data_IF_336424284476
#
_entry.id   IF_336424284476
#
_cell.length_a   1.000
_cell.length_b   1.000
_cell.length_c   1.000
_cell.angle_alpha   90.00
_cell.angle_beta   90.00
_cell.angle_gamma   90.00
#
_symmetry.space_group_name_H-M   'P 1'
#
loop_
_entity.id
_entity.type
_entity.pdbx_description
1 polymer ?
#
# COMPACT_ATOMS: atom_id res chain seq x y z
N UNK A 1 57.23 21.39 -15.43
CA UNK A 1 56.98 20.02 -14.83
C UNK A 1 55.28 20.48 -15.38
N UNK A 2 54.76 19.42 -16.28
CA UNK A 2 53.49 19.76 -16.40
C UNK A 2 52.32 18.39 -16.08
N UNK A 3 51.81 18.08 -15.18
CA UNK A 3 51.60 17.46 -14.41
C UNK A 3 50.23 17.22 -15.36
N UNK A 4 50.00 15.45 -15.73
CA UNK A 4 49.01 15.38 -17.17
C UNK A 4 48.10 14.77 -15.46
N UNK A 5 46.71 15.41 -15.88
CA UNK A 5 45.50 15.06 -15.25
C UNK A 5 45.09 13.59 -15.71
N UNK A 6 44.94 12.70 -15.33
CA UNK A 6 44.40 11.37 -15.94
C UNK A 6 42.74 11.44 -16.12
N UNK A 7 42.23 11.71 -17.32
CA UNK A 7 40.84 11.33 -17.15
C UNK A 7 40.26 10.24 -16.92
N UNK A 8 39.50 10.24 -15.62
CA UNK A 8 38.92 9.08 -15.05
C UNK A 8 37.76 8.61 -16.43
N UNK A 9 37.61 8.08 -17.36
CA UNK A 9 36.85 7.30 -18.17
C UNK A 9 36.02 6.36 -17.25
N UNK A 10 34.84 7.82 -16.99
CA UNK A 10 33.44 6.99 -16.32
C UNK A 10 33.18 5.76 -17.66
N UNK A 11 33.71 4.25 -17.51
CA UNK A 11 32.98 3.26 -18.09
C UNK A 11 31.45 3.50 -18.41
N UNK A 12 30.78 4.14 -19.20
CA UNK A 12 29.10 3.90 -19.33
C UNK A 12 29.05 2.70 -19.80
N UNK A 13 29.08 1.58 -19.65
CA UNK A 13 28.11 0.60 -20.00
C UNK A 13 27.36 1.05 -21.19
N UNK A 14 27.58 0.16 -22.14
CA UNK A 14 26.93 0.92 -23.62
C UNK A 14 25.32 0.28 -23.42
N UNK A 15 24.51 0.89 -22.61
CA UNK A 15 23.17 0.68 -22.53
C UNK A 15 22.27 1.26 -23.47
N UNK A 16 21.94 0.46 -24.24
CA UNK A 16 21.53 1.15 -25.95
C UNK A 16 20.66 1.83 -25.50
N UNK A 17 21.03 3.29 -25.61
CA UNK A 17 20.02 4.52 -25.36
C UNK A 17 19.04 4.62 -26.06
N UNK A 18 19.36 3.90 -27.43
CA UNK A 18 18.25 3.96 -28.51
C UNK A 18 16.80 3.24 -28.42
N UNK A 19 16.75 2.08 -27.43
CA UNK A 19 15.65 1.09 -26.84
C UNK A 19 15.21 1.43 -25.58
N UNK A 20 15.86 2.71 -24.85
CA UNK A 20 15.61 3.38 -23.35
C UNK A 20 14.76 4.91 -23.83
N UNK A 21 14.60 5.27 -25.34
CA UNK A 21 14.06 6.55 -25.56
C UNK A 21 12.39 6.10 -26.45
N UNK A 22 12.69 4.92 -26.69
CA UNK A 22 11.62 3.78 -27.42
C UNK A 22 9.93 3.71 -25.95
N UNK A 23 11.08 4.01 -25.12
CA UNK A 23 10.43 3.58 -24.11
C UNK A 23 9.40 5.09 -23.36
N UNK A 24 10.11 6.14 -24.01
CA UNK A 24 9.26 7.39 -23.60
C UNK A 24 8.71 7.70 -24.57
N UNK A 25 6.73 7.86 -23.74
CA UNK A 25 6.00 8.12 -24.82
C UNK A 25 5.18 9.23 -24.48
N UNK A 26 4.30 10.49 -25.38
CA UNK A 26 3.63 11.39 -25.25
C UNK A 26 2.53 10.73 -24.92
N UNK A 27 1.65 11.08 -23.55
CA UNK A 27 0.93 11.19 -23.04
C UNK A 27 -0.53 10.21 -23.76
N UNK A 28 -0.84 11.37 -25.27
CA UNK A 28 -1.82 11.12 -25.57
C UNK A 28 -1.42 9.96 -26.77
N UNK A 29 -0.27 8.90 -26.90
CA UNK A 29 0.01 7.96 -27.55
C UNK A 29 -0.27 6.45 -26.17
N UNK A 30 -0.41 6.81 -25.07
CA UNK A 30 -0.91 6.04 -24.19
C UNK A 30 -2.00 5.18 -23.78
N UNK A 31 -2.68 4.30 -24.64
CA UNK A 31 -3.32 3.66 -24.33
C UNK A 31 -4.14 3.33 -23.11
N UNK A 32 -4.65 4.28 -22.71
CA UNK A 32 -5.05 3.95 -21.38
C UNK A 32 -6.45 2.51 -20.95
N UNK A 33 -5.88 1.32 -20.82
CA UNK A 33 -6.66 0.31 -20.34
C UNK A 33 -7.60 0.53 -19.29
N UNK A 34 -8.83 0.66 -19.09
CA UNK A 34 -10.29 0.71 -18.55
C UNK A 34 -9.20 -0.28 -17.31
N UNK A 35 -9.06 0.47 -16.23
CA UNK A 35 -8.72 0.21 -14.90
C UNK A 35 -10.01 -0.35 -14.32
N UNK A 36 -9.81 -1.70 -13.84
CA UNK A 36 -10.85 -1.71 -12.68
C UNK A 36 -10.80 -0.75 -11.39
N UNK A 37 -11.95 -0.45 -11.04
CA UNK A 37 -11.72 0.39 -9.51
C UNK A 37 -13.07 0.03 -8.74
N UNK A 38 -12.80 0.38 -7.29
CA UNK A 38 -13.78 -0.66 -6.52
C UNK A 38 -14.12 0.83 -5.97
N UNK A 39 -15.78 0.42 -5.89
CA UNK A 39 -16.49 2.06 -5.23
C UNK A 39 -16.33 1.59 -3.45
N UNK A 40 -15.66 2.46 -2.90
CA UNK A 40 -15.98 2.61 -1.74
C UNK A 40 -17.21 2.97 -0.39
N UNK A 41 -18.59 3.51 -1.42
CA UNK A 41 -19.54 4.05 -1.13
C UNK A 41 -19.25 4.80 0.17
N UNK A 42 -18.31 5.38 0.04
CA UNK A 42 -17.96 6.94 0.75
C UNK A 42 -18.04 8.08 -0.19
N UNK A 43 -19.20 8.74 -0.60
CA UNK A 43 -18.53 9.90 -1.49
C UNK A 43 -17.56 10.80 -1.45
N UNK A 44 -17.31 11.14 -0.55
CA UNK A 44 -15.98 12.18 -0.56
C UNK A 44 -14.70 11.63 -0.42
N UNK A 45 -14.62 9.83 -0.18
CA UNK A 45 -13.47 9.31 -0.68
C UNK A 45 -13.53 9.23 -2.28
N UNK A 46 -14.39 8.50 -2.55
CA UNK A 46 -14.19 8.43 -4.07
C UNK A 46 -14.44 9.34 -4.88
N UNK A 47 -14.71 10.42 -4.65
CA UNK A 47 -14.46 11.69 -5.38
C UNK A 47 -12.70 12.31 -5.45
N UNK A 48 -12.06 11.97 -4.15
CA UNK A 48 -10.44 12.29 -3.99
C UNK A 48 -9.85 11.40 -4.48
N UNK A 49 -10.75 10.18 -4.90
CA UNK A 49 -9.59 9.10 -5.37
C UNK A 49 -9.92 9.02 -7.08
N UNK A 50 -10.70 9.93 -7.69
CA UNK A 50 -11.14 9.70 -8.94
C UNK A 50 -11.84 9.13 -9.29
N UNK A 51 -12.88 8.28 -8.23
CA UNK A 51 -13.78 7.66 -8.74
C UNK A 51 -14.11 6.21 -8.11
N UNK A 52 -12.67 5.93 -7.38
CA UNK A 52 -12.92 4.45 -6.20
C UNK A 52 -11.59 4.37 -6.06
N UNK A 53 -10.97 3.16 -5.37
CA UNK A 53 -10.00 2.54 -5.09
C UNK A 53 -9.64 1.58 -6.32
N UNK A 54 -8.54 1.99 -7.11
CA UNK A 54 -8.12 1.45 -8.42
C UNK A 54 -7.18 0.24 -8.11
N UNK A 55 -7.56 -0.74 -8.45
CA UNK A 55 -6.64 -1.71 -8.27
C UNK A 55 -5.59 -2.08 -8.69
N UNK A 56 -4.18 -2.42 -8.06
CA UNK A 56 -3.18 -2.54 -7.97
C UNK A 56 -2.76 -1.35 -7.65
N UNK A 57 -3.34 -0.19 -6.88
CA UNK A 57 -2.83 1.15 -6.62
C UNK A 57 -2.43 0.83 -5.06
N UNK A 58 -1.17 1.55 -4.42
CA UNK A 58 -1.29 1.51 -2.93
C UNK A 58 -1.57 2.90 -2.50
N UNK A 59 -2.19 3.24 -1.61
CA UNK A 59 -2.55 4.68 -1.38
C UNK A 59 -2.67 5.10 0.12
N UNK A 60 -1.67 6.17 0.29
CA UNK A 60 -1.22 6.55 1.98
C UNK A 60 -2.49 7.55 2.04
N UNK A 61 -2.82 7.13 3.56
CA UNK A 61 -3.83 8.31 3.75
C UNK A 61 -2.99 9.04 5.52
N UNK A 62 -2.49 10.30 5.54
CA UNK A 62 -2.72 10.60 6.59
C UNK A 62 -3.28 11.42 7.28
N UNK A 63 -2.77 12.12 8.82
CA UNK A 63 -3.69 12.86 9.15
C UNK A 63 -3.35 12.67 10.10
N UNK A 64 -3.67 14.26 11.81
CA UNK A 64 -3.62 13.76 12.73
C UNK A 64 -4.64 12.68 13.55
N UNK A 65 -3.30 12.50 14.87
CA UNK A 65 -4.02 11.40 15.69
C UNK A 65 -5.75 11.99 16.37
N UNK A 66 -6.36 11.08 16.18
CA UNK A 66 -7.96 10.91 16.63
C UNK A 66 -8.86 12.07 15.59
N UNK A 67 -8.43 12.39 13.94
CA UNK A 67 -9.60 12.33 12.92
C UNK A 67 -10.14 11.94 12.39
N UNK A 68 -10.29 10.52 12.88
CA UNK A 68 -11.15 9.39 12.31
C UNK A 68 -10.32 8.69 11.38
N UNK A 69 -9.01 8.31 10.77
CA UNK A 69 -8.32 7.96 9.96
C UNK A 69 -9.03 6.07 10.17
N UNK A 70 -8.67 5.44 11.23
CA UNK A 70 -9.20 4.29 11.38
C UNK A 70 -10.40 3.67 11.41
N UNK A 71 -11.43 4.71 11.47
CA UNK A 71 -13.01 4.72 11.28
C UNK A 71 -13.29 4.89 9.77
N UNK A 72 -12.75 5.63 9.09
CA UNK A 72 -12.61 5.86 7.85
C UNK A 72 -12.39 4.44 6.80
N UNK A 73 -11.31 3.94 7.35
CA UNK A 73 -10.51 2.45 6.93
C UNK A 73 -11.24 1.58 7.08
N UNK A 74 -11.97 1.60 8.79
CA UNK A 74 -12.78 0.08 8.92
C UNK A 74 -14.38 0.29 8.30
N UNK A 75 -14.57 1.70 8.30
CA UNK A 75 -16.35 1.47 6.88
C UNK A 75 -16.25 1.06 5.39
N UNK A 76 -14.86 1.55 4.70
CA UNK A 76 -14.02 1.46 3.97
C UNK A 76 -14.10 -0.57 3.37
N UNK A 77 -13.40 -0.67 4.18
CA UNK A 77 -13.40 -2.02 4.12
C UNK A 77 -14.42 -3.27 4.65
N UNK A 78 -15.32 -2.19 5.36
CA UNK A 78 -16.52 -2.73 5.39
C UNK A 78 -17.47 -3.00 4.05
N UNK A 79 -17.29 -2.07 3.27
CA UNK A 79 -18.08 -1.45 2.00
C UNK A 79 -17.46 -2.60 0.70
N UNK A 80 -16.12 -3.03 1.14
CA UNK A 80 -15.47 -3.05 0.23
C UNK A 80 -15.44 -4.88 0.04
N UNK A 81 -15.30 -4.84 1.73
CA UNK A 81 -15.86 -6.57 1.43
C UNK A 81 -17.12 -7.18 1.34
N UNK A 82 -18.49 -6.18 1.94
CA UNK A 82 -19.47 -6.54 1.22
C UNK A 82 -19.84 -6.94 -0.47
N UNK A 83 -19.11 -5.95 -0.73
CA UNK A 83 -19.77 -5.76 -2.43
C UNK A 83 -18.27 -6.40 -3.38
N UNK A 84 -17.45 -6.80 -3.30
CA UNK A 84 -16.38 -7.34 -3.92
C UNK A 84 -15.39 -8.65 -3.59
N UNK A 85 -15.24 -8.79 -2.22
CA UNK A 85 -14.83 -10.24 -1.69
C UNK A 85 -14.11 -9.95 -0.57
N UNK A 86 -13.08 -10.80 0.00
CA UNK A 86 -11.96 -10.60 0.86
C UNK A 86 -11.06 -9.66 1.18
N UNK A 87 -11.36 -9.19 2.30
CA UNK A 87 -10.26 -7.82 2.81
C UNK A 87 -9.84 -8.44 3.81
N UNK A 88 -8.50 -7.95 4.16
CA UNK A 88 -7.78 -7.73 5.48
C UNK A 88 -7.63 -6.75 5.95
N UNK A 89 -7.86 -6.65 7.14
CA UNK A 89 -7.68 -5.34 7.92
C UNK A 89 -5.99 -5.60 9.10
N UNK A 90 -5.14 -5.07 8.67
CA UNK A 90 -3.97 -5.57 9.65
C UNK A 90 -3.83 -3.88 10.79
N UNK A 91 -3.94 -4.05 11.91
CA UNK A 91 -3.99 -3.87 13.09
C UNK A 91 -2.25 -3.82 13.90
N UNK A 92 -1.55 -2.38 14.07
CA UNK A 92 -0.46 -2.55 15.18
C UNK A 92 -0.76 -1.94 16.01
N UNK A 93 -1.89 -1.64 16.22
CA UNK A 93 -1.71 -0.39 17.81
C UNK A 93 -3.40 -0.71 18.42
N UNK A 94 -4.06 -1.65 17.95
CA UNK A 94 -5.62 -2.00 18.34
C UNK A 94 -5.68 -3.74 18.15
N UNK A 95 -6.14 -4.10 19.46
CA UNK A 95 -6.47 -5.76 19.53
C UNK A 95 -7.99 -5.80 18.31
N UNK A 96 -8.14 -7.02 18.04
CA UNK A 96 -8.93 -7.25 17.29
C UNK A 96 -10.10 -7.18 18.35
N UNK A 97 -10.25 -7.51 19.74
CA UNK A 97 -11.25 -6.99 20.36
C UNK A 97 -11.54 -5.94 20.46
N UNK A 98 -10.97 -4.80 20.69
CA UNK A 98 -11.09 -3.23 20.17
C UNK A 98 -11.54 -3.10 19.17
N UNK A 99 -11.07 -3.27 17.97
CA UNK A 99 -11.77 -3.53 16.38
C UNK A 99 -13.03 -3.53 16.74
N UNK A 100 -13.29 -4.83 17.04
CA UNK A 100 -14.42 -4.95 16.82
C UNK A 100 -15.62 -4.77 17.60
N UNK A 101 -15.42 -4.06 18.72
CA UNK A 101 -16.07 -3.27 19.59
C UNK A 101 -16.57 -1.74 18.74
N UNK A 102 -15.42 -1.16 18.32
CA UNK A 102 -15.90 -0.43 17.27
C UNK A 102 -16.57 -0.53 16.42
N UNK A 103 -15.95 -1.78 15.55
CA UNK A 103 -16.63 -2.27 14.31
C UNK A 103 -18.28 -2.04 14.52
N UNK A 104 -18.79 -3.18 15.75
CA UNK A 104 -19.97 -3.01 16.40
C UNK A 104 -21.07 -1.69 16.37
N UNK A 105 -20.37 -0.63 17.12
CA UNK A 105 -20.64 0.59 17.35
C UNK A 105 -21.06 1.60 15.53
N UNK A 106 -20.25 0.97 14.62
CA UNK A 106 -20.24 0.93 13.40
C UNK A 106 -21.26 0.89 12.42
N UNK A 107 -21.57 -0.09 12.74
CA UNK A 107 -22.32 -1.16 11.91
C UNK A 107 -21.95 -2.34 11.09
N UNK A 108 -20.32 -2.90 11.34
CA UNK A 108 -19.52 -3.48 10.53
C UNK A 108 -20.35 -4.99 10.58
N UNK A 109 -20.62 -5.34 9.59
CA UNK A 109 -20.86 -6.61 9.55
C UNK A 109 -20.54 -7.55 8.54
N UNK A 110 -19.47 -7.34 7.28
CA UNK A 110 -19.40 -8.01 6.44
C UNK A 110 -18.99 -9.24 6.76
N UNK A 111 -18.78 -10.19 6.27
CA UNK A 111 -18.75 -11.44 5.83
C UNK A 111 -17.09 -12.08 6.05
N UNK A 112 -16.46 -11.52 4.77
CA UNK A 112 -15.18 -11.41 4.01
C UNK A 112 -14.30 -9.86 4.95
N UNK A 113 -14.94 -9.92 5.91
CA UNK A 113 -13.37 -8.93 6.34
C UNK A 113 -12.87 -9.61 7.44
N UNK A 114 -11.79 -9.59 7.21
CA UNK A 114 -10.69 -10.71 8.32
C UNK A 114 -9.84 -9.01 9.02
N UNK A 115 -9.58 -9.28 9.90
CA UNK A 115 -9.21 -8.84 11.36
C UNK A 115 -7.61 -9.54 11.64
N UNK A 116 -6.57 -8.84 11.70
CA UNK A 116 -5.36 -9.38 12.47
C UNK A 116 -4.77 -8.03 13.25
N UNK A 117 -3.83 -8.62 14.09
CA UNK A 117 -3.14 -7.39 15.36
C UNK A 117 -1.80 -8.08 15.02
N UNK A 118 -1.19 -7.68 13.50
CA UNK A 118 0.24 -8.12 13.90
C UNK A 118 1.16 -6.62 13.38
N UNK A 119 2.68 -6.40 13.46
CA UNK A 119 3.06 -6.05 13.39
C UNK A 119 4.73 -6.39 12.37
N UNK A 120 4.56 -7.58 11.94
CA UNK A 120 5.61 -8.20 11.42
C UNK A 120 5.52 -8.29 10.14
N UNK A 121 6.12 -7.32 9.20
CA UNK A 121 5.50 -7.44 7.76
C UNK A 121 5.96 -9.11 7.13
N UNK A 122 6.52 -10.08 7.61
CA UNK A 122 7.05 -11.07 6.93
C UNK A 122 5.87 -12.07 7.45
N UNK A 123 4.97 -11.40 8.04
CA UNK A 123 4.11 -12.49 8.99
C UNK A 123 2.99 -11.91 8.45
N UNK A 124 2.38 -11.05 8.06
CA UNK A 124 1.44 -10.21 7.47
C UNK A 124 1.12 -10.58 5.85
N UNK A 125 2.78 -10.86 5.29
CA UNK A 125 2.77 -11.55 3.89
C UNK A 125 2.26 -13.02 3.87
N UNK A 126 2.68 -13.42 4.94
CA UNK A 126 1.88 -14.93 4.97
C UNK A 126 0.47 -15.29 5.37
N UNK A 127 -0.50 -14.32 5.68
CA UNK A 127 -1.81 -13.84 6.05
C UNK A 127 -2.20 -13.57 4.60
N UNK A 128 -1.41 -12.61 4.00
CA UNK A 128 -1.84 -12.42 2.20
C UNK A 128 -1.72 -13.24 1.59
N UNK A 129 -0.70 -14.19 1.65
CA UNK A 129 -0.90 -15.43 1.16
C UNK A 129 -1.91 -16.40 0.85
N UNK A 130 -2.12 -16.91 2.21
CA UNK A 130 -2.79 -17.69 2.65
C UNK A 130 -4.63 -17.04 2.20
N UNK A 131 -4.82 -16.07 2.10
CA UNK A 131 -6.44 -15.25 2.67
C UNK A 131 -6.78 -15.29 1.22
N UNK A 132 -5.71 -14.60 0.33
CA UNK A 132 -5.44 -14.01 -0.54
C UNK A 132 -7.28 -12.84 -1.07
N UNK A 133 -6.70 -11.82 0.18
CA UNK A 133 -7.68 -10.76 -0.16
C UNK A 133 -7.50 -9.77 -1.14
N UNK A 134 -8.59 -8.88 -2.01
CA UNK A 134 -8.70 -8.25 -2.97
C UNK A 134 -8.34 -6.88 -2.60
N UNK A 135 -8.32 -6.69 -1.05
CA UNK A 135 -7.80 -5.50 -0.67
C UNK A 135 -7.28 -5.82 0.93
N UNK A 136 -6.03 -4.81 1.19
CA UNK A 136 -5.33 -4.89 2.51
C UNK A 136 -5.45 -3.69 2.97
N UNK A 137 -5.66 -3.51 4.39
CA UNK A 137 -5.08 -2.30 4.78
C UNK A 137 -4.39 -2.45 5.93
N UNK A 138 -3.55 -1.82 5.94
CA UNK A 138 -2.36 -1.34 7.27
C UNK A 138 -2.63 -0.43 8.20
N UNK A 139 -2.76 -0.42 9.16
CA UNK A 139 -3.13 0.72 10.35
C UNK A 139 -2.39 0.67 11.44
N UNK A 140 -1.10 0.96 11.36
CA UNK A 140 -0.95 2.10 10.87
C UNK A 140 0.67 1.54 10.21
N UNK A 141 1.56 2.15 8.88
CA UNK A 141 2.49 1.82 8.81
C UNK A 141 3.86 2.05 9.06
N UNK A 142 3.52 2.93 10.51
CA UNK A 142 4.40 3.38 11.46
C UNK A 142 4.57 2.32 12.59
N UNK A 143 3.92 1.17 13.01
CA UNK A 143 3.99 0.00 13.83
C UNK A 143 4.81 -0.96 12.93
N UNK A 144 4.14 -1.32 11.60
CA UNK A 144 5.34 -2.47 11.04
C UNK A 144 6.34 -2.15 10.79
N UNK A 145 6.88 -3.74 11.12
CA UNK A 145 9.02 -3.85 10.61
C UNK A 145 8.89 -5.08 9.97
N UNK A 146 10.28 -4.97 9.69
CA UNK A 146 10.67 -6.02 8.82
C UNK A 146 12.18 -6.37 10.09
N UNK A 147 12.57 -7.74 10.22
CA UNK A 147 13.39 -7.91 10.92
C UNK A 147 14.66 -7.75 10.35
N UNK A 148 14.81 -8.10 8.90
CA UNK A 148 16.13 -7.57 8.28
C UNK A 148 16.37 -6.51 8.29
N UNK A 149 15.71 -5.12 8.73
CA UNK A 149 16.16 -3.92 8.92
C UNK A 149 16.35 -3.63 10.18
N UNK A 150 17.53 -3.10 10.89
CA UNK A 150 18.29 -3.00 12.25
C UNK A 150 17.67 -1.62 12.83
N UNK A 151 16.96 -1.23 12.08
CA UNK A 151 16.46 0.48 12.74
C UNK A 151 14.90 -0.45 13.40
N UNK A 152 14.60 0.82 14.53
CA UNK A 152 13.49 0.67 15.26
C UNK A 152 12.24 0.83 14.31
N UNK A 153 11.00 0.06 14.54
CA UNK A 153 9.70 0.28 13.91
C UNK A 153 9.61 2.23 14.11
N UNK A 154 8.61 2.48 12.91
CA UNK A 154 8.59 3.68 12.55
C UNK A 154 9.48 5.07 12.63
N UNK A 155 10.76 4.01 12.70
CA UNK A 155 11.86 4.81 11.66
C UNK A 155 11.31 5.50 9.92
N UNK A 156 12.26 6.70 9.60
CA UNK A 156 12.20 6.64 8.46
C UNK A 156 12.91 5.68 7.50
N UNK A 157 13.82 4.99 8.04
CA UNK A 157 14.25 3.06 6.99
C UNK A 157 13.01 2.84 7.12
N UNK A 158 12.92 2.19 8.33
CA UNK A 158 11.92 0.79 8.65
C UNK A 158 10.37 1.36 7.74
N UNK A 159 9.66 2.28 7.89
CA UNK A 159 8.75 2.68 7.10
C UNK A 159 8.61 2.81 5.55
N UNK A 160 10.08 2.98 4.97
CA UNK A 160 10.04 3.41 3.94
C UNK A 160 10.38 1.83 3.07
N UNK A 161 11.39 0.93 3.66
CA UNK A 161 11.89 -0.59 3.40
C UNK A 161 10.16 -1.27 3.46
N UNK A 162 9.59 -1.32 4.52
CA UNK A 162 7.80 -1.92 4.63
C UNK A 162 7.29 -1.55 3.09
N UNK A 163 6.97 -0.01 3.06
CA UNK A 163 6.03 0.48 2.02
C UNK A 163 6.70 0.17 0.63
N UNK A 164 8.30 0.27 0.24
CA UNK A 164 8.75 -0.85 -0.54
C UNK A 164 8.57 -2.26 -0.76
N UNK A 165 7.99 -3.04 0.44
CA UNK A 165 7.97 -4.12 0.17
C UNK A 165 6.60 -4.65 -0.52
N UNK A 166 5.76 -3.31 0.28
CA UNK A 166 4.28 -3.61 0.39
C UNK A 166 3.71 -3.38 -1.38
N UNK A 167 4.46 -2.08 -1.82
CA UNK A 167 4.21 -1.82 -3.72
C UNK A 167 4.77 -2.99 -4.65
N UNK A 168 5.63 -3.54 -3.75
CA UNK A 168 6.22 -4.57 -4.34
C UNK A 168 5.37 -6.26 -4.32
N UNK A 169 4.26 -6.46 -3.45
CA UNK A 169 3.40 -7.17 -3.73
C UNK A 169 2.00 -6.62 -4.54
N UNK A 170 1.88 -5.63 -3.93
CA UNK A 170 1.31 -5.05 -5.04
C UNK A 170 0.92 -5.03 -6.11
N UNK A 171 2.49 -4.81 -6.64
CA UNK A 171 3.10 -4.89 -8.28
C UNK A 171 2.96 -6.15 -8.64
N UNK A 172 3.54 -7.44 -8.09
CA UNK A 172 3.79 -8.28 -8.59
C UNK A 172 2.66 -9.94 -8.75
N UNK A 173 1.51 -8.94 -8.47
CA UNK A 173 0.13 -9.64 -8.44
C UNK A 173 -0.88 -9.83 -10.08
#
# INVERSE_FOLDING_TARGET
MVEEIKDNNLKFTNINIEKKLDAVKKIGEIKSGEKETYNTKITELNRVLGGGLVKGSMILISGDPGIGKSTLLLQTANNISKEYGKVLYVSGEESEEQIKIRGDRLGIDADELYIVSETNLDIINIYIDQIKPIFVIIDSIQTVYKDSVSSAPGSVSQVKECSNSIMRIVKGN
#
